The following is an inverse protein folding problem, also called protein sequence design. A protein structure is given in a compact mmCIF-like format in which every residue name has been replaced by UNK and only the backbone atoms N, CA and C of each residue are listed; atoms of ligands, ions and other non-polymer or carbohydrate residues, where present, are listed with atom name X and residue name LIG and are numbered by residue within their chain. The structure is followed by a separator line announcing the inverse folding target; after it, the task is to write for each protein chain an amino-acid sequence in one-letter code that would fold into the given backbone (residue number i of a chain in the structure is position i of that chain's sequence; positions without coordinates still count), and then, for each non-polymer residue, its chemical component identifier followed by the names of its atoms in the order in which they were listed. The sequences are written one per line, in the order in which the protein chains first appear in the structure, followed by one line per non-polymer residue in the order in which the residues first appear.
data_IF_493689401051
#
_entry.id   IF_493689401051
#
_cell.length_a   1.000
_cell.length_b   1.000
_cell.length_c   1.000
_cell.angle_alpha   90.00
_cell.angle_beta   90.00
_cell.angle_gamma   90.00
#
_symmetry.space_group_name_H-M   'P 1'
#
loop_
_entity.id
_entity.type
_entity.pdbx_description
1 polymer ?
#
# COMPACT_ATOMS: atom_id res chain seq x y z
N UNK A 1 -42.46 -6.19 -4.42
CA UNK A 1 -40.81 -6.58 -4.01
C UNK A 1 -40.22 -5.79 -3.16
N UNK A 2 -39.76 -6.62 -1.62
CA UNK A 2 -39.05 -5.57 -1.34
C UNK A 2 -37.37 -6.09 -1.45
N UNK A 3 -37.01 -5.05 -2.36
CA UNK A 3 -35.41 -5.12 -2.52
C UNK A 3 -34.74 -4.95 -1.41
N UNK A 4 -33.78 -6.37 -1.27
CA UNK A 4 -32.57 -6.19 -0.29
C UNK A 4 -31.29 -5.04 -1.14
N UNK A 5 -31.55 -4.11 0.12
CA UNK A 5 -30.35 -3.55 0.17
C UNK A 5 -29.17 -3.95 0.58
N UNK A 6 -28.42 -4.20 -0.24
CA UNK A 6 -27.11 -4.87 0.08
C UNK A 6 -26.66 -3.66 1.06
N UNK A 7 -26.23 -3.93 2.21
CA UNK A 7 -25.62 -3.21 2.94
C UNK A 7 -24.04 -2.91 2.84
N UNK A 8 -23.56 -2.08 2.41
CA UNK A 8 -22.00 -2.15 2.22
C UNK A 8 -21.38 -2.42 3.33
N UNK A 9 -20.65 -3.82 3.58
CA UNK A 9 -19.86 -4.52 4.63
C UNK A 9 -18.79 -3.70 5.11
N UNK A 10 -18.95 -2.47 5.82
CA UNK A 10 -17.78 -1.97 6.20
C UNK A 10 -17.04 -2.44 7.10
N UNK A 11 -15.93 -2.92 6.27
CA UNK A 11 -14.49 -3.58 6.91
C UNK A 11 -14.19 -3.01 8.12
N UNK A 12 -13.97 -3.31 9.37
CA UNK A 12 -13.28 -2.47 10.66
C UNK A 12 -11.53 -2.67 9.97
N UNK A 13 -10.57 -2.21 10.45
CA UNK A 13 -9.26 -2.23 10.57
C UNK A 13 -8.98 -3.94 11.57
N UNK A 14 -8.99 -3.60 12.60
CA UNK A 14 -9.48 -4.98 13.30
C UNK A 14 -9.80 -6.32 12.69
N UNK A 15 -10.53 -6.34 11.80
CA UNK A 15 -11.09 -6.99 11.08
C UNK A 15 -9.79 -7.64 9.62
N UNK A 16 -9.54 -6.36 8.98
CA UNK A 16 -8.58 -6.54 8.06
C UNK A 16 -7.18 -7.27 8.17
N UNK A 17 -6.74 -6.38 9.52
CA UNK A 17 -5.22 -6.92 10.22
C UNK A 17 -5.37 -8.07 11.41
N UNK A 18 -6.61 -8.76 11.29
CA UNK A 18 -6.56 -10.11 12.03
C UNK A 18 -5.71 -10.73 12.52
N UNK A 19 -4.91 -11.18 11.60
CA UNK A 19 -4.32 -12.05 11.32
C UNK A 19 -2.64 -11.95 11.96
N UNK A 20 -2.52 -10.47 11.45
CA UNK A 20 -0.94 -9.92 11.66
C UNK A 20 -1.06 -9.27 13.27
N UNK A 21 -2.40 -8.78 13.85
CA UNK A 21 -2.54 -8.67 15.58
C UNK A 21 -2.32 -10.02 15.99
N UNK A 22 -3.22 -10.98 15.48
CA UNK A 22 -2.74 -12.26 16.19
C UNK A 22 -1.43 -12.98 16.53
N UNK A 23 -0.86 -12.42 15.16
CA UNK A 23 0.77 -13.06 15.24
C UNK A 23 1.88 -12.62 16.17
N UNK A 24 1.53 -10.88 16.49
CA UNK A 24 2.13 -10.29 16.95
C UNK A 24 1.34 -10.41 18.53
N UNK A 25 0.45 -10.73 19.16
CA UNK A 25 -0.15 -11.13 20.40
C UNK A 25 0.25 -12.28 20.58
N UNK A 26 0.28 -13.39 20.15
CA UNK A 26 0.87 -14.47 19.88
C UNK A 26 2.56 -14.67 20.51
N UNK A 27 3.10 -13.92 20.04
CA UNK A 27 4.68 -13.84 20.42
C UNK A 27 4.78 -12.50 21.75
N UNK A 28 3.59 -12.55 22.06
CA UNK A 28 3.53 -11.80 24.11
C UNK A 28 4.23 -10.16 23.76
N UNK A 29 3.85 -9.77 22.29
CA UNK A 29 4.16 -8.27 21.75
C UNK A 29 2.33 -7.87 21.90
N UNK A 30 2.90 -6.10 22.07
CA UNK A 30 1.85 -5.05 22.03
C UNK A 30 1.90 -4.56 20.13
N UNK A 31 0.67 -4.49 19.37
CA UNK A 31 1.58 -3.65 17.90
C UNK A 31 1.06 -2.11 18.31
N UNK A 32 2.40 -2.23 17.31
CA UNK A 32 2.58 -0.81 17.32
C UNK A 32 2.02 -0.53 15.82
N UNK A 33 2.16 0.89 15.06
CA UNK A 33 1.80 1.22 13.56
C UNK A 33 3.45 2.47 13.26
N UNK A 34 3.66 1.65 12.25
CA UNK A 34 4.61 3.05 11.46
C UNK A 34 4.76 3.35 9.90
N UNK A 35 4.22 4.12 9.82
CA UNK A 35 4.01 4.67 8.32
C UNK A 35 2.51 3.80 7.66
N UNK A 36 1.73 3.45 9.00
CA UNK A 36 -0.03 2.73 8.70
C UNK A 36 0.38 0.91 8.27
N UNK A 37 1.71 0.85 8.49
CA UNK A 37 1.82 -1.08 8.88
C UNK A 37 2.22 -1.32 10.23
N UNK A 38 1.51 -2.38 10.38
CA UNK A 38 1.36 -2.99 12.04
C UNK A 38 2.81 -3.64 12.11
N UNK A 39 3.76 -3.49 13.48
CA UNK A 39 4.84 -4.41 14.06
C UNK A 39 4.39 -4.48 15.28
N UNK A 40 5.34 -5.39 15.29
CA UNK A 40 5.81 -5.50 17.05
C UNK A 40 6.06 -4.10 17.89
N UNK A 41 5.70 -3.82 18.36
CA UNK A 41 6.06 -2.59 19.45
C UNK A 41 7.38 -2.42 19.54
N UNK A 42 8.11 -3.71 20.40
CA UNK A 42 9.27 -3.35 20.41
C UNK A 42 9.87 -3.57 19.15
N UNK A 43 9.90 -3.41 18.09
CA UNK A 43 11.03 -3.25 17.08
C UNK A 43 10.67 -2.19 16.16
N UNK A 44 10.09 -1.39 16.94
CA UNK A 44 9.83 0.35 16.78
C UNK A 44 10.61 0.75 18.12
N UNK A 45 12.02 1.18 17.13
CA UNK A 45 12.87 2.22 17.80
C UNK A 45 13.01 3.12 19.07
N UNK A 46 11.25 4.10 18.66
CA UNK A 46 10.62 4.57 19.96
C UNK A 46 9.32 5.21 19.52
N UNK A 47 8.55 4.93 20.87
CA UNK A 47 7.66 5.91 20.61
C UNK A 47 7.00 6.82 19.76
N UNK A 48 8.08 7.81 19.60
CA UNK A 48 8.10 9.15 18.80
C UNK A 48 8.00 8.68 17.41
N UNK A 49 7.81 7.44 16.76
CA UNK A 49 7.89 6.61 15.06
C UNK A 49 7.01 5.93 15.19
N UNK A 50 5.74 5.69 16.14
CA UNK A 50 4.65 5.07 16.51
C UNK A 50 3.84 6.01 16.01
N UNK A 51 2.84 5.56 15.01
CA UNK A 51 1.10 6.29 14.35
C UNK A 51 0.41 6.00 15.85
N UNK A 52 0.92 5.41 16.69
CA UNK A 52 -0.55 5.46 17.52
C UNK A 52 -0.02 6.39 19.10
N UNK A 53 1.48 7.02 18.82
CA UNK A 53 1.74 7.79 19.93
C UNK A 53 1.37 9.45 19.23
N UNK A 54 0.99 9.33 20.12
CA UNK A 54 0.36 11.36 19.96
C UNK A 54 1.12 11.75 21.11
N UNK A 55 1.81 12.75 20.85
CA UNK A 55 2.42 13.88 22.05
C UNK A 55 1.74 14.81 22.53
N UNK A 56 1.09 15.49 22.06
CA UNK A 56 0.26 16.49 21.86
C UNK A 56 -0.50 16.35 22.77
N UNK A 57 -1.36 15.22 22.55
CA UNK A 57 -2.40 15.03 23.01
C UNK A 57 -2.91 13.99 24.62
N UNK A 58 -1.39 13.74 25.07
CA UNK A 58 -1.06 12.59 25.76
C UNK A 58 -2.01 11.29 26.00
N UNK A 59 -2.77 11.04 25.12
CA UNK A 59 -3.16 9.86 25.12
C UNK A 59 -2.58 8.81 25.11
N UNK A 60 -3.06 7.69 25.84
CA UNK A 60 -2.47 6.65 25.67
C UNK A 60 -2.41 5.96 24.54
N UNK A 61 -1.16 5.82 23.89
CA UNK A 61 -1.24 4.63 22.69
C UNK A 61 -2.44 3.44 22.47
N UNK A 62 -2.54 2.64 23.58
CA UNK A 62 -3.78 2.01 23.73
C UNK A 62 -4.92 2.52 23.27
N UNK A 63 -5.46 3.74 23.32
CA UNK A 63 -6.59 4.46 23.60
C UNK A 63 -6.68 4.76 21.56
N UNK A 64 -5.60 5.09 21.04
CA UNK A 64 -5.14 5.36 19.35
C UNK A 64 -5.36 3.90 19.03
N UNK A 65 -4.97 2.95 19.56
CA UNK A 65 -4.85 1.68 19.28
C UNK A 65 -6.51 1.03 18.96
N UNK A 66 -7.35 1.67 20.14
CA UNK A 66 -8.80 1.03 20.09
C UNK A 66 -9.30 1.76 19.26
N UNK A 67 -9.57 2.91 18.72
CA UNK A 67 -9.67 3.96 17.80
C UNK A 67 -9.56 3.38 16.84
N UNK A 68 -8.50 3.10 16.20
CA UNK A 68 -8.05 2.72 14.83
C UNK A 68 -8.85 1.09 14.58
N UNK A 69 -8.64 0.55 15.29
CA UNK A 69 -9.49 -0.91 15.38
C UNK A 69 -10.79 -1.15 14.88
N UNK A 70 -11.42 -0.20 15.83
CA UNK A 70 -12.60 0.11 15.33
C UNK A 70 -13.54 0.99 14.25
N UNK A 71 -12.34 1.51 14.03
CA UNK A 71 -12.52 2.95 12.26
C UNK A 71 -12.64 2.05 11.46
N UNK A 72 -13.05 2.09 10.36
CA UNK A 72 -13.29 1.69 8.94
C UNK A 72 -11.74 1.35 8.63
N UNK A 73 -11.83 0.45 8.08
CA UNK A 73 -10.35 -0.05 6.98
C UNK A 73 -11.16 1.05 5.52
N UNK A 74 -10.11 1.88 5.47
CA UNK A 74 -9.48 2.16 3.98
C UNK A 74 -8.36 1.76 3.23
N UNK A 75 -8.43 1.39 2.30
CA UNK A 75 -7.44 0.95 1.20
C UNK A 75 -6.47 2.11 1.04
N UNK A 76 -5.18 2.31 1.54
CA UNK A 76 -4.48 3.17 0.97
C UNK A 76 -4.33 3.33 -0.59
N UNK A 77 -4.79 4.44 -1.36
CA UNK A 77 -4.45 4.68 -2.21
C UNK A 77 -2.70 5.45 -2.63
N UNK A 78 -2.27 4.64 -3.70
CA UNK A 78 -0.83 5.39 -4.27
C UNK A 78 -1.10 6.46 -4.86
N UNK A 79 -0.07 7.89 -4.58
CA UNK A 79 -0.39 9.21 -5.61
C UNK A 79 1.39 8.73 -6.24
N UNK A 80 0.44 8.02 -7.69
CA UNK A 80 1.36 7.91 -8.52
C UNK A 80 2.18 8.81 -9.28
N UNK A 81 2.18 9.91 -8.82
CA UNK A 81 3.06 11.49 -9.05
C UNK A 81 4.38 11.14 -8.10
N UNK A 82 4.41 10.52 -6.44
CA UNK A 82 5.74 10.71 -5.99
C UNK A 82 5.96 9.25 -6.17
N UNK A 83 5.57 8.48 -7.26
CA UNK A 83 6.47 7.09 -7.20
C UNK A 83 7.39 7.52 -7.98
N UNK A 84 8.68 7.22 -7.74
CA UNK A 84 10.15 7.19 -8.11
C UNK A 84 10.48 6.51 -9.96
N UNK A 85 10.61 7.19 -11.01
CA UNK A 85 10.98 6.26 -12.03
C UNK A 85 11.78 4.88 -11.94
N UNK A 86 11.25 3.69 -12.48
CA UNK A 86 12.38 2.40 -12.02
C UNK A 86 11.53 1.82 -10.87
N UNK A 87 10.84 2.47 -10.20
CA UNK A 87 10.48 1.75 -8.86
C UNK A 87 9.78 0.44 -9.79
N UNK A 88 9.68 -1.02 -8.85
CA UNK A 88 9.31 -2.44 -9.38
C UNK A 88 8.13 -2.63 -9.22
N UNK A 89 6.89 -2.61 -9.80
CA UNK A 89 5.80 -2.78 -9.85
C UNK A 89 5.40 -4.33 -10.24
N UNK A 90 4.49 -5.00 -9.55
CA UNK A 90 3.62 -5.34 -10.29
C UNK A 90 2.47 -5.59 -11.23
N UNK A 91 2.20 -5.47 -12.56
CA UNK A 91 1.28 -5.36 -12.89
C UNK A 91 0.34 -6.79 -13.65
N UNK A 92 -0.77 -6.93 -13.57
CA UNK A 92 -1.21 -8.01 -13.36
C UNK A 92 -2.66 -7.63 -15.14
N UNK A 93 -2.24 -8.79 -15.66
CA UNK A 93 -2.72 -9.16 -16.84
C UNK A 93 -3.97 -9.61 -17.26
N UNK A 94 -4.47 -9.50 -18.69
CA UNK A 94 -5.96 -9.86 -18.55
C UNK A 94 -6.04 -11.20 -18.07
N UNK A 95 -5.30 -11.87 -18.23
CA UNK A 95 -5.18 -13.75 -18.01
C UNK A 95 -5.19 -13.80 -16.25
N UNK A 96 -4.67 -12.55 -15.87
CA UNK A 96 -4.92 -12.62 -14.09
C UNK A 96 -3.32 -13.03 -13.98
N UNK A 97 -2.62 -12.65 -14.82
CA UNK A 97 -0.95 -13.03 -14.67
C UNK A 97 0.06 -12.45 -14.20
N UNK A 98 0.89 -12.11 -13.03
CA UNK A 98 1.57 -10.97 -12.46
C UNK A 98 2.18 -10.85 -13.21
N UNK A 99 2.92 -9.50 -13.56
CA UNK A 99 4.53 -9.48 -14.56
C UNK A 99 5.12 -8.36 -13.79
N UNK A 100 6.39 -8.80 -13.30
CA UNK A 100 7.18 -7.57 -12.57
C UNK A 100 7.85 -6.56 -13.78
N UNK A 101 7.58 -5.22 -13.52
CA UNK A 101 8.02 -4.27 -14.65
C UNK A 101 8.57 -2.84 -13.63
N UNK A 102 8.71 -1.69 -14.75
CA UNK A 102 9.07 -1.04 -14.25
C UNK A 102 8.74 0.31 -14.29
N UNK A 103 8.23 1.49 -12.99
CA UNK A 103 7.42 2.20 -13.19
C UNK A 103 8.17 3.19 -14.11
N UNK A 104 7.37 3.96 -15.05
CA UNK A 104 7.85 5.16 -16.42
C UNK A 104 7.10 6.28 -15.69
N UNK A 105 5.93 6.73 -15.81
CA UNK A 105 4.97 7.83 -15.67
C UNK A 105 3.39 7.07 -15.13
N UNK A 106 2.98 8.05 -14.57
CA UNK A 106 1.51 8.02 -14.44
C UNK A 106 0.59 9.21 -15.21
N UNK A 107 -0.40 9.16 -15.93
CA UNK A 107 -1.11 9.94 -16.54
C UNK A 107 -2.51 9.53 -16.48
N UNK A 108 -3.43 10.38 -15.94
CA UNK A 108 -4.86 10.25 -15.33
C UNK A 108 -5.02 9.06 -15.42
N UNK A 109 -4.56 8.09 -14.01
CA UNK A 109 -4.55 6.98 -13.79
C UNK A 109 -4.33 5.82 -14.83
N UNK A 110 -3.42 6.17 -15.94
CA UNK A 110 -3.11 5.34 -16.66
C UNK A 110 -1.45 5.04 -15.98
N UNK A 111 -1.02 3.93 -15.48
CA UNK A 111 0.23 3.79 -15.53
C UNK A 111 1.11 3.11 -16.86
N UNK A 112 1.98 3.71 -16.74
CA UNK A 112 3.02 3.84 -17.81
C UNK A 112 4.13 3.03 -17.32
N UNK A 113 4.57 1.50 -17.59
CA UNK A 113 6.05 0.70 -17.50
C UNK A 113 6.90 0.77 -18.95
N UNK A 114 7.78 0.39 -18.34
CA UNK A 114 8.28 0.02 -19.60
C UNK A 114 8.66 -1.84 -19.51
N UNK A 115 8.87 -1.86 -21.43
CA UNK A 115 8.48 -3.38 -21.63
C UNK A 115 9.40 -3.97 -21.08
N UNK A 116 9.45 -5.40 -21.25
CA UNK A 116 10.18 -6.44 -20.19
C UNK A 116 11.48 -6.60 -20.38
N UNK A 117 11.98 -6.55 -18.84
CA UNK A 117 13.29 -6.34 -18.59
C UNK A 117 14.34 -5.20 -19.31
N UNK A 118 12.95 -4.06 -19.41
CA UNK A 118 13.76 -2.63 -19.45
C UNK A 118 13.58 -1.62 -18.15
N UNK A 119 14.73 -0.42 -18.11
CA UNK A 119 14.39 0.81 -17.48
C UNK A 119 14.96 2.15 -18.23
N UNK A 120 14.67 2.93 -17.34
CA UNK A 120 14.68 4.17 -18.27
C UNK A 120 16.23 4.21 -18.23
N UNK A 121 17.05 3.42 -18.08
CA UNK A 121 18.28 3.18 -18.70
C UNK A 121 18.55 2.38 -19.89
N UNK A 122 17.93 1.43 -19.97
CA UNK A 122 17.80 0.71 -20.95
C UNK A 122 16.87 0.75 -21.99
N UNK A 123 15.86 1.72 -22.22
CA UNK A 123 14.38 1.73 -23.12
C UNK A 123 15.27 2.88 -24.16
N UNK A 124 15.11 2.05 -24.98
CA UNK A 124 15.45 3.27 -26.46
C UNK A 124 13.90 3.24 -27.01
N UNK A 125 13.35 4.36 -27.28
CA UNK A 125 12.40 4.77 -28.02
C UNK A 125 12.53 4.95 -29.38
N UNK A 126 13.61 4.88 -29.65
CA UNK A 126 13.90 4.69 -31.31
C UNK A 126 14.01 3.91 -32.38
N UNK A 127 14.32 2.26 -30.92
CA UNK A 127 13.56 0.96 -31.87
C UNK A 127 12.13 0.87 -32.14
N UNK A 128 12.20 0.58 -33.22
CA UNK A 128 10.53 0.11 -33.50
C UNK A 128 9.79 -0.96 -33.12
N UNK A 129 9.25 -0.69 -32.31
CA UNK A 129 7.90 -1.83 -31.33
C UNK A 129 8.59 -1.60 -29.68
N UNK A 130 9.43 -0.44 -29.36
CA UNK A 130 9.84 -0.34 -28.06
C UNK A 130 8.97 0.58 -27.47
N UNK A 131 7.88 0.61 -27.01
CA UNK A 131 6.74 1.69 -26.70
C UNK A 131 6.63 1.11 -24.97
N UNK A 132 6.35 2.41 -24.17
CA UNK A 132 5.86 2.31 -22.96
C UNK A 132 4.57 1.46 -23.13
N UNK A 133 4.27 0.40 -21.97
CA UNK A 133 2.91 -0.43 -21.71
C UNK A 133 2.66 0.29 -20.95
N UNK A 134 1.11 0.59 -21.33
CA UNK A 134 0.08 1.43 -20.63
C UNK A 134 -0.95 0.44 -19.22
N UNK A 135 -0.76 0.76 -18.43
CA UNK A 135 -1.72 -0.29 -17.26
C UNK A 135 -3.11 0.86 -16.56
N UNK A 136 -4.08 0.12 -16.72
CA UNK A 136 -5.22 0.92 -15.42
C UNK A 136 -4.76 0.90 -14.19
N UNK A 137 -4.72 1.54 -13.25
CA UNK A 137 -4.15 2.07 -12.22
C UNK A 137 -4.50 0.45 -11.10
N UNK A 138 -5.93 0.33 -11.43
CA UNK A 138 -6.54 -1.14 -10.63
C UNK A 138 -5.46 -2.03 -10.57
N UNK A 139 -4.89 -2.32 -11.48
CA UNK A 139 -3.76 -3.92 -11.89
C UNK A 139 -2.84 -3.45 -11.68
N UNK A 140 -2.37 -2.41 -10.92
CA UNK A 140 -0.98 -1.97 -10.99
C UNK A 140 -0.68 -2.18 -9.41
N UNK A 141 0.51 -2.87 -8.56
CA UNK A 141 0.90 -2.75 -7.44
C UNK A 141 2.22 -2.85 -7.09
N UNK A 142 2.76 -1.75 -6.37
CA UNK A 142 4.07 -1.61 -5.91
C UNK A 142 4.83 -3.15 -5.58
N UNK A 143 5.70 -3.39 -5.60
CA UNK A 143 6.15 -4.79 -5.02
C UNK A 143 6.41 -4.71 -3.89
N UNK A 144 5.91 -5.45 -2.86
CA UNK A 144 6.75 -6.10 -1.55
C UNK A 144 8.06 -6.13 -1.66
N UNK A 145 8.21 -5.44 -0.64
CA UNK A 145 9.74 -4.77 0.06
C UNK A 145 10.46 -3.45 -0.45
N UNK A 146 9.41 -2.94 -1.09
CA UNK A 146 10.06 -1.61 -1.57
C UNK A 146 9.02 -0.88 -0.67
N UNK A 147 10.15 0.54 0.01
CA UNK A 147 9.88 1.49 1.24
C UNK A 147 8.71 2.21 0.03
N UNK A 148 7.16 2.55 0.44
CA UNK A 148 6.32 3.68 -0.43
C UNK A 148 5.87 4.11 0.90
N UNK A 149 6.25 4.50 1.89
CA UNK A 149 5.38 4.87 2.92
C UNK A 149 5.04 6.50 2.68
N UNK A 150 6.24 7.02 1.65
CA UNK A 150 5.90 8.67 1.27
C UNK A 150 5.04 8.77 0.17
N UNK A 151 4.64 7.67 -0.55
CA UNK A 151 3.81 7.97 -1.84
C UNK A 151 2.33 7.68 -1.92
N UNK A 152 2.04 7.56 -0.55
CA UNK A 152 0.60 7.60 -0.62
C UNK A 152 0.06 8.76 -0.41
N UNK A 153 -1.57 8.61 -0.61
CA UNK A 153 -2.25 10.07 -0.65
C UNK A 153 -2.53 10.29 0.43
N UNK A 154 -2.57 12.21 1.14
CA UNK A 154 -3.03 12.10 2.23
C UNK A 154 -4.41 12.09 2.40
#
# INVERSE_FOLDING_TARGET
MVGLMKGDNIMLNKEKYAKEIAEIACNGDCIGMMNGILYPCNTIKSCKHCDFYDIETKILCTENIKKWANSEYKEREIDWNKVPVDTCILVTDSCDNTIKRHFAKCDNKIIYAYPDGTTSWSFDNQVEYNELVAWDEKSVQIKEGVDCSEWYKD
#
